data_IF_381716257769
#
_entry.id   IF_381716257769
#
_cell.length_a   1.000
_cell.length_b   1.000
_cell.length_c   1.000
_cell.angle_alpha   90.00
_cell.angle_beta   90.00
_cell.angle_gamma   90.00
#
_symmetry.space_group_name_H-M   'P 1'
#
loop_
_entity.id
_entity.type
_entity.pdbx_description
1 polymer ?
#
# COMPACT_ATOMS: atom_id res chain seq x y z
N UNK A 1 31.79 7.34 5.26
CA UNK A 1 30.85 8.33 4.16
C UNK A 1 30.90 8.00 3.13
N UNK A 2 29.71 7.66 2.07
CA UNK A 2 29.60 6.78 0.80
C UNK A 2 30.43 6.71 -0.15
N UNK A 3 31.37 7.90 0.02
CA UNK A 3 32.02 8.47 -1.51
C UNK A 3 31.53 8.96 -2.37
N UNK A 4 30.16 9.23 -2.56
CA UNK A 4 29.43 10.15 -3.46
C UNK A 4 29.58 11.72 -2.58
N UNK A 5 29.06 12.76 -3.79
CA UNK A 5 29.02 13.94 -3.41
C UNK A 5 27.58 14.19 -2.77
N UNK A 6 27.88 15.74 -1.61
CA UNK A 6 26.63 16.22 -1.21
C UNK A 6 25.28 15.98 -1.73
N UNK A 7 25.62 16.18 -2.90
CA UNK A 7 24.32 16.63 -4.15
C UNK A 7 23.43 15.08 -4.28
N UNK A 8 24.18 14.41 -4.77
CA UNK A 8 24.23 12.63 -5.05
C UNK A 8 23.75 12.04 -3.40
N UNK A 9 24.05 12.19 -2.45
CA UNK A 9 23.33 11.75 -1.44
C UNK A 9 21.96 12.35 -1.20
N UNK A 10 22.16 13.75 -1.09
CA UNK A 10 20.65 13.89 -1.19
C UNK A 10 19.50 13.70 -2.18
N UNK A 11 19.99 13.45 -3.39
CA UNK A 11 18.60 12.65 -4.52
C UNK A 11 18.48 11.38 -4.36
N UNK A 12 19.63 10.98 -4.36
CA UNK A 12 19.74 9.60 -4.31
C UNK A 12 18.97 8.36 -2.84
N UNK A 13 19.25 9.29 -1.92
CA UNK A 13 19.49 8.88 -0.48
C UNK A 13 18.33 9.46 0.05
N UNK A 14 17.94 10.54 0.25
CA UNK A 14 17.04 10.92 1.35
C UNK A 14 15.64 11.31 0.43
N UNK A 15 16.13 12.14 -0.81
CA UNK A 15 14.46 12.26 -1.30
C UNK A 15 14.03 10.82 -2.13
N UNK A 16 14.96 10.31 -2.24
CA UNK A 16 14.08 8.44 -3.40
C UNK A 16 13.33 7.96 -1.93
N UNK A 17 13.63 7.72 -0.83
CA UNK A 17 13.58 7.09 0.41
C UNK A 17 12.21 8.28 1.07
N UNK A 18 12.13 9.43 1.12
CA UNK A 18 11.12 9.92 1.37
C UNK A 18 10.20 10.33 0.44
N UNK A 19 10.28 9.85 -0.46
CA UNK A 19 9.02 9.14 -1.69
C UNK A 19 8.41 8.13 -1.55
N UNK A 20 9.26 7.54 -1.48
CA UNK A 20 8.69 5.75 -0.98
C UNK A 20 8.04 5.95 -0.16
N UNK A 21 8.53 6.25 1.14
CA UNK A 21 7.63 6.55 2.31
C UNK A 21 6.30 6.93 2.67
N UNK A 22 6.39 8.35 1.67
CA UNK A 22 4.84 9.32 1.31
C UNK A 22 4.03 8.78 0.46
N UNK A 23 4.74 7.81 -0.94
CA UNK A 23 3.70 7.12 -1.60
C UNK A 23 2.86 5.58 -0.69
N UNK A 24 4.30 5.38 0.22
CA UNK A 24 3.48 3.71 0.84
C UNK A 24 2.49 4.16 1.23
N UNK A 25 2.42 5.12 2.55
CA UNK A 25 1.54 6.24 3.11
C UNK A 25 0.03 6.45 2.68
N UNK A 26 0.31 7.31 1.17
CA UNK A 26 -0.88 7.85 0.41
C UNK A 26 -1.36 6.70 -0.28
N UNK A 27 -1.06 5.65 -1.23
CA UNK A 27 -1.42 4.33 -0.96
C UNK A 27 -2.14 3.71 -0.25
N UNK A 28 -1.59 3.36 1.24
CA UNK A 28 -2.63 2.87 1.99
C UNK A 28 -3.73 4.03 2.45
N UNK A 29 -3.72 4.68 2.55
CA UNK A 29 -4.98 5.63 3.01
C UNK A 29 -5.78 5.95 1.72
N UNK A 30 -5.48 5.88 0.34
CA UNK A 30 -5.97 5.62 -0.91
C UNK A 30 -7.30 4.42 -1.09
N UNK A 31 -6.50 3.04 -0.46
CA UNK A 31 -6.85 1.82 -0.10
C UNK A 31 -7.51 1.68 0.99
N UNK A 32 -7.49 2.63 1.82
CA UNK A 32 -8.16 1.94 3.34
C UNK A 32 -10.00 3.43 2.77
N UNK A 33 -9.67 4.83 2.36
CA UNK A 33 -10.44 5.67 1.97
C UNK A 33 -11.94 4.24 0.92
N UNK A 34 -11.31 3.03 -0.21
CA UNK A 34 -11.65 2.71 -0.62
C UNK A 34 -12.51 1.75 0.13
N UNK A 35 -11.66 0.79 0.65
CA UNK A 35 -12.88 0.02 1.72
C UNK A 35 -13.85 0.57 2.24
N UNK A 36 -13.78 1.86 3.16
CA UNK A 36 -14.71 2.36 3.46
C UNK A 36 -15.93 2.38 2.38
N UNK A 37 -16.01 2.87 1.25
CA UNK A 37 -16.72 3.17 0.27
C UNK A 37 -17.18 1.63 -0.22
N UNK A 38 -16.25 0.79 -0.11
CA UNK A 38 -17.09 -0.72 -0.40
C UNK A 38 -18.22 -0.96 0.72
N UNK A 39 -17.56 -0.95 2.53
CA UNK A 39 -18.49 -1.13 2.96
C UNK A 39 -19.96 0.01 3.19
N UNK A 40 -19.98 0.84 2.33
CA UNK A 40 -20.82 1.92 2.21
C UNK A 40 -21.70 1.27 1.09
N UNK A 41 -21.29 1.03 0.03
CA UNK A 41 -21.62 0.22 -0.92
C UNK A 41 -22.33 -1.15 -0.62
N UNK A 42 -21.87 -2.09 0.30
CA UNK A 42 -22.36 -3.72 0.54
C UNK A 42 -23.73 -2.91 1.26
N UNK A 43 -23.62 -2.22 2.17
CA UNK A 43 -25.16 -1.61 2.67
C UNK A 43 -25.92 -1.71 1.97
N UNK A 44 -25.83 -0.44 0.84
CA UNK A 44 -27.00 -0.05 -0.27
C UNK A 44 -27.04 -1.29 -1.09
N UNK A 45 -26.10 -1.70 -1.39
CA UNK A 45 -26.66 -3.16 -2.79
C UNK A 45 -26.89 -4.58 -2.25
N UNK A 46 -26.43 -4.44 -0.57
CA UNK A 46 -26.75 -6.33 0.09
C UNK A 46 -25.69 -7.08 -0.53
N UNK A 47 -24.80 -6.46 -1.46
CA UNK A 47 -23.89 -7.48 -1.57
C UNK A 47 -22.87 -7.61 -1.47
N UNK A 48 -21.77 -8.59 -1.06
CA UNK A 48 -20.64 -8.53 -0.22
C UNK A 48 -19.42 -8.22 -1.27
N UNK A 49 -19.14 -7.36 -1.08
CA UNK A 49 -18.11 -6.25 -1.32
C UNK A 49 -16.85 -6.75 -0.88
N UNK A 50 -16.27 -7.44 -0.42
CA UNK A 50 -15.05 -7.69 -0.11
C UNK A 50 -14.25 -6.79 0.92
N UNK A 51 -14.97 -5.45 1.42
CA UNK A 51 -14.51 -4.42 2.44
C UNK A 51 -13.00 -4.74 3.06
N UNK A 52 -13.34 -6.02 3.97
CA UNK A 52 -11.86 -6.82 4.69
C UNK A 52 -10.50 -6.63 3.88
N UNK A 53 -10.36 -6.67 2.67
CA UNK A 53 -9.76 -7.29 1.88
C UNK A 53 -8.51 -5.67 1.72
N UNK A 54 -9.36 -4.69 1.27
CA UNK A 54 -9.36 -3.19 1.02
C UNK A 54 -8.46 -3.05 2.47
N UNK A 55 -8.88 -2.89 3.25
CA UNK A 55 -8.65 -2.41 4.78
C UNK A 55 -7.35 -3.63 5.40
N UNK A 56 -7.43 -4.72 5.38
CA UNK A 56 -6.44 -5.39 6.06
C UNK A 56 -5.04 -5.76 5.48
N UNK A 57 -5.54 -5.55 3.61
CA UNK A 57 -4.15 -5.93 3.16
C UNK A 57 -3.51 -4.88 3.19
N UNK A 58 -3.41 -3.56 2.84
CA UNK A 58 -2.74 -2.63 3.48
C UNK A 58 -1.57 -2.17 4.14
N UNK A 59 -1.91 -3.15 5.36
CA UNK A 59 -1.06 -3.06 6.33
C UNK A 59 0.52 -3.46 6.19
N UNK A 60 0.39 -4.40 5.13
CA UNK A 60 2.27 -4.94 4.99
C UNK A 60 2.17 -3.59 4.21
N UNK A 61 2.11 -2.82 3.68
CA UNK A 61 2.62 -1.33 3.19
C UNK A 61 3.20 -0.78 4.44
N UNK A 62 2.49 -0.37 5.38
CA UNK A 62 2.87 0.69 6.55
C UNK A 62 3.99 -0.42 7.51
N UNK A 63 3.70 -1.85 7.37
CA UNK A 63 4.81 -2.57 7.87
C UNK A 63 6.57 -2.38 7.19
N UNK A 64 6.02 -2.60 6.13
CA UNK A 64 7.59 -2.16 5.04
C UNK A 64 8.24 -0.84 5.22
N UNK A 65 6.92 0.16 5.45
CA UNK A 65 7.45 1.85 5.74
C UNK A 65 7.90 1.71 6.96
N UNK A 66 7.78 1.45 8.12
CA UNK A 66 8.25 1.36 9.34
C UNK A 66 9.41 0.22 9.40
N UNK A 67 9.47 -0.66 8.49
CA UNK A 67 10.88 -1.47 8.75
C UNK A 67 12.42 -0.39 7.68
N UNK A 68 11.55 -0.03 6.79
CA UNK A 68 12.76 1.05 6.02
C UNK A 68 12.77 2.24 7.01
N UNK A 69 11.84 2.85 7.49
CA UNK A 69 12.11 3.78 8.30
C UNK A 69 13.15 3.34 9.89
N UNK A 70 13.09 2.02 10.32
CA UNK A 70 13.66 2.16 11.21
C UNK A 70 15.34 1.69 11.16
N UNK A 71 14.95 0.97 9.89
CA UNK A 71 16.97 0.53 9.35
C UNK A 71 17.43 2.02 9.30
N UNK A 72 16.77 3.02 8.43
CA UNK A 72 17.65 4.07 8.14
C UNK A 72 17.80 4.81 10.00
N UNK A 73 16.90 5.28 10.18
CA UNK A 73 17.03 6.07 11.84
C UNK A 73 17.59 5.67 12.64
N UNK A 74 17.91 4.22 12.99
CA UNK A 74 18.75 3.39 14.41
C UNK A 74 19.83 2.82 13.53
N UNK A 75 20.00 2.36 12.48
CA UNK A 75 21.33 2.01 11.92
C UNK A 75 22.03 2.51 10.87
N UNK A 76 21.51 3.57 10.55
CA UNK A 76 21.91 4.44 9.57
C UNK A 76 22.64 4.36 8.13
N UNK A 77 21.93 2.64 7.96
CA UNK A 77 22.23 1.77 6.68
C UNK A 77 21.38 2.44 5.40
N UNK A 78 21.99 2.68 4.30
CA UNK A 78 21.36 3.15 3.14
C UNK A 78 20.13 1.80 2.36
N UNK A 79 21.01 1.05 3.03
CA UNK A 79 20.18 -0.28 2.41
C UNK A 79 19.61 -1.60 3.52
N UNK A 80 18.50 -1.70 3.52
CA UNK A 80 18.55 -2.83 4.72
C UNK A 80 18.95 -4.34 4.31
N UNK A 81 19.72 -4.72 5.24
CA UNK A 81 20.62 -5.90 5.22
C UNK A 81 19.99 -7.10 4.71
N UNK A 82 20.87 -7.83 3.53
CA UNK A 82 19.97 -8.76 2.43
C UNK A 82 18.67 -9.51 3.28
N UNK A 83 18.53 -9.81 4.29
CA UNK A 83 17.82 -10.47 4.94
C UNK A 83 16.59 -9.49 5.24
N UNK A 84 16.53 -8.72 5.36
CA UNK A 84 15.55 -7.02 6.15
C UNK A 84 15.14 -7.04 4.70
N UNK A 85 15.97 -6.72 4.01
CA UNK A 85 15.49 -5.98 2.45
C UNK A 85 14.41 -6.69 1.83
N UNK A 86 14.81 -8.04 1.78
CA UNK A 86 14.17 -9.24 1.49
C UNK A 86 12.37 -9.61 2.32
N UNK A 87 12.40 -9.28 3.40
CA UNK A 87 11.40 -9.70 4.59
C UNK A 87 10.19 -8.30 4.00
N UNK A 88 11.03 -7.52 3.94
CA UNK A 88 10.09 -6.08 3.69
C UNK A 88 9.69 -6.18 2.16
N UNK A 89 10.74 -6.38 1.56
CA UNK A 89 9.98 -6.75 -0.02
C UNK A 89 9.15 -7.93 -0.34
N UNK A 90 9.13 -8.61 -0.21
CA UNK A 90 8.22 -9.49 0.15
C UNK A 90 6.90 -9.19 0.64
N UNK A 91 7.06 -9.25 1.70
CA UNK A 91 5.59 -8.40 2.88
C UNK A 91 4.58 -7.05 1.39
N UNK A 92 5.54 -6.00 1.36
CA UNK A 92 5.24 -5.07 0.24
C UNK A 92 4.15 -5.50 -1.33
N UNK A 93 5.06 -6.55 -1.44
CA UNK A 93 4.77 -7.23 -2.87
C UNK A 93 3.37 -8.21 -2.67
N UNK A 94 3.36 -8.90 -1.39
CA UNK A 94 2.34 -9.26 -1.05
C UNK A 94 0.99 -8.54 -0.84
N UNK A 95 1.29 -7.35 -0.28
CA UNK A 95 -0.07 -6.64 0.16
C UNK A 95 -0.35 -5.82 -0.96
N UNK A 96 0.59 -5.44 -2.26
CA UNK A 96 0.43 -5.29 -3.01
C UNK A 96 -1.10 -6.14 -4.07
N UNK A 97 -0.36 -7.39 -4.29
CA UNK A 97 -1.53 -8.12 -4.74
C UNK A 97 -2.59 -8.74 -4.38
N UNK A 98 -2.56 -8.92 -2.52
CA UNK A 98 -4.04 -8.77 -2.01
C UNK A 98 -4.63 -7.50 -2.20
N UNK A 99 -3.75 -6.38 -2.47
CA UNK A 99 -4.77 -5.12 -2.52
C UNK A 99 -5.25 -5.33 -3.80
N UNK A 100 -4.48 -5.51 -5.10
CA UNK A 100 -5.36 -5.51 -6.12
C UNK A 100 -6.43 -6.58 -6.73
N UNK A 101 -6.58 -7.52 -6.10
CA UNK A 101 -7.07 -8.82 -5.87
C UNK A 101 -8.73 -7.98 -5.17
N UNK A 102 -8.26 -7.15 -3.96
CA UNK A 102 -9.57 -6.53 -3.06
C UNK A 102 -10.27 -5.46 -4.57
N UNK A 103 -9.33 -4.89 -4.62
CA UNK A 103 -9.62 -3.56 -5.93
C UNK A 103 -10.87 -4.50 -7.13
N UNK A 104 -10.16 -5.43 -7.49
CA UNK A 104 -11.12 -5.78 -8.93
C UNK A 104 -12.24 -6.58 -8.34
N UNK A 105 -12.26 -7.16 -6.75
CA UNK A 105 -13.32 -7.71 -6.30
C UNK A 105 -14.36 -6.58 -6.02
N UNK A 106 -14.29 -5.51 -5.98
CA UNK A 106 -14.49 -4.45 -5.22
C UNK A 106 -15.08 -3.92 -6.86
N UNK A 107 -14.34 -3.93 -7.62
CA UNK A 107 -15.05 -3.27 -9.10
C UNK A 107 -16.16 -3.83 -9.25
N UNK A 108 -15.81 -5.88 -9.82
CA UNK A 108 -16.69 -6.44 -9.92
C UNK A 108 -18.22 -6.25 -9.76
N UNK A 109 -18.21 -5.85 -8.24
CA UNK A 109 -19.38 -5.58 -7.34
C UNK A 109 -19.92 -4.18 -7.87
N UNK A 110 -19.24 -3.18 -8.10
CA UNK A 110 -19.97 -2.20 -8.29
C UNK A 110 -20.19 -2.03 -9.98
N UNK A 111 -19.97 -2.97 -10.81
CA UNK A 111 -20.00 -2.91 -11.57
C UNK A 111 -21.36 -3.30 -12.41
N UNK A 112 -21.28 -4.47 -11.78
CA UNK A 112 -22.97 -5.51 -11.19
C UNK A 112 -23.85 -4.79 -10.91
N UNK A 113 -23.47 -4.13 -9.79
CA UNK A 113 -24.59 -2.70 -9.09
C UNK A 113 -24.82 -1.61 -10.21
N UNK A 114 -24.01 -1.05 -11.13
CA UNK A 114 -23.96 -0.21 -11.77
C UNK A 114 -24.95 -0.85 -12.99
N UNK A 115 -25.34 -2.21 -13.65
CA UNK A 115 -26.02 -3.10 -14.72
C UNK A 115 -27.34 -3.17 -14.11
N UNK A 116 -27.29 -3.29 -12.57
CA UNK A 116 -29.08 -4.22 -12.16
C UNK A 116 -29.65 -2.62 -12.24
N UNK A 117 -29.27 -1.41 -11.60
CA UNK A 117 -29.69 -0.29 -11.32
C UNK A 117 -30.72 0.44 -12.98
N UNK A 118 -30.70 -0.20 -14.16
CA UNK A 118 -31.11 -0.05 -15.61
C UNK A 118 -31.94 -0.69 -15.16
N UNK A 119 -33.04 -1.73 -15.03
CA UNK A 119 -34.09 -2.71 -15.03
C UNK A 119 -35.12 -2.83 -14.13
N UNK A 120 -34.95 -1.51 -13.08
CA UNK A 120 -35.84 -1.25 -11.44
C UNK A 120 -36.44 0.09 -12.14
#
# INVERSE_FOLDING_TARGET
>A
MYGLTSGEQLIYVTLSNAVSLLGALMLWIALLCLGIVARRYERALRMGTGWWYLVVAPMGFLFFAAVQAYARFVQGKLWLGSPEAWTGAVTFFASSVFSLIGILRFYRVAARGARGGIEA
#
